data_IF_453866676141
#
_entry.id   IF_453866676141
#
_cell.length_a   1.000
_cell.length_b   1.000
_cell.length_c   1.000
_cell.angle_alpha   90.00
_cell.angle_beta   90.00
_cell.angle_gamma   90.00
#
_symmetry.space_group_name_H-M   'P 1'
#
loop_
_entity.id
_entity.type
_entity.pdbx_description
1 polymer ?
#
# COMPACT_ATOMS: atom_id res chain seq x y z
N UNK A 1 -15.93 16.21 16.90
CA UNK A 1 -15.05 15.60 16.00
C UNK A 1 -14.37 15.92 14.82
N UNK A 2 -13.33 15.77 14.66
CA UNK A 2 -12.63 16.06 13.15
C UNK A 2 -13.39 14.62 12.13
N UNK A 3 -12.87 15.07 10.94
CA UNK A 3 -12.51 13.77 10.56
C UNK A 3 -12.03 13.05 10.73
N UNK A 4 -10.42 13.46 10.83
CA UNK A 4 -9.84 12.77 11.03
C UNK A 4 -9.49 11.73 12.50
N UNK A 5 -9.86 12.39 12.86
CA UNK A 5 -10.26 11.54 14.80
C UNK A 5 -11.48 10.45 14.05
N UNK A 6 -12.91 10.68 13.39
CA UNK A 6 -13.68 10.09 13.11
C UNK A 6 -12.94 8.47 12.57
N UNK A 7 -12.21 8.60 11.18
CA UNK A 7 -11.54 8.35 10.46
C UNK A 7 -10.40 7.12 11.10
N UNK A 8 -9.85 8.03 11.97
CA UNK A 8 -8.87 6.68 13.29
C UNK A 8 -9.74 5.80 13.83
N UNK A 9 -10.69 6.56 14.57
CA UNK A 9 -11.81 5.65 15.27
C UNK A 9 -12.24 4.64 14.25
N UNK A 10 -13.08 4.78 13.20
CA UNK A 10 -13.25 4.24 12.40
C UNK A 10 -12.55 2.66 12.18
N UNK A 11 -11.06 3.31 11.53
CA UNK A 11 -10.25 2.38 11.47
C UNK A 11 -9.85 1.25 12.66
N UNK A 12 -9.74 1.70 13.69
CA UNK A 12 -9.70 1.50 14.74
C UNK A 12 -10.65 0.04 15.16
N UNK A 13 -11.83 0.41 15.18
CA UNK A 13 -12.93 -0.16 15.42
C UNK A 13 -13.05 -1.24 14.57
N UNK A 14 -12.95 -1.28 13.26
CA UNK A 14 -12.85 -2.47 12.27
C UNK A 14 -11.53 -3.42 12.45
N UNK A 15 -10.79 -2.75 12.69
CA UNK A 15 -9.21 -3.65 12.61
C UNK A 15 -8.82 -4.17 14.10
N UNK A 16 -9.76 -3.82 15.30
CA UNK A 16 -9.23 -4.04 16.41
C UNK A 16 -8.07 -3.69 17.57
N UNK A 17 -7.71 -2.17 16.69
CA UNK A 17 -6.84 -1.99 16.60
C UNK A 17 -6.47 -1.22 18.38
N UNK A 18 -6.18 -2.29 19.40
CA UNK A 18 -6.02 -1.50 20.99
C UNK A 18 -4.79 -0.93 21.28
N UNK A 19 -3.71 -0.91 20.44
CA UNK A 19 -2.20 -0.03 20.76
C UNK A 19 -2.83 1.22 20.58
N UNK A 20 -2.40 2.56 21.23
CA UNK A 20 -2.11 3.77 20.84
C UNK A 20 -1.04 4.00 19.83
N UNK A 21 -1.12 4.59 18.57
CA UNK A 21 0.15 4.73 18.11
C UNK A 21 -0.03 6.42 17.75
N UNK A 22 1.67 7.06 18.23
CA UNK A 22 1.59 8.18 18.05
C UNK A 22 1.39 8.79 16.02
N UNK A 23 0.45 9.53 16.19
CA UNK A 23 0.47 10.02 14.51
C UNK A 23 -0.31 11.32 14.75
N UNK A 24 0.07 12.47 13.74
CA UNK A 24 -0.25 13.55 13.82
C UNK A 24 -0.71 13.59 12.40
N UNK A 25 -1.87 14.62 11.60
CA UNK A 25 -2.42 14.78 10.83
C UNK A 25 -2.07 16.43 10.42
N UNK A 26 -0.90 17.09 9.61
CA UNK A 26 -0.97 18.62 9.34
C UNK A 26 -1.80 18.83 7.98
N UNK A 27 -2.72 19.61 7.95
CA UNK A 27 -3.49 20.37 6.67
C UNK A 27 -2.70 21.58 5.97
N UNK A 28 -2.01 21.48 4.88
CA UNK A 28 -0.92 22.36 4.21
C UNK A 28 -1.11 22.94 2.99
N UNK A 29 -0.67 24.24 2.62
CA UNK A 29 -0.82 24.65 0.91
C UNK A 29 0.86 24.06 1.11
N UNK A 30 1.72 24.04 1.43
CA UNK A 30 3.09 23.22 1.11
C UNK A 30 3.55 22.42 1.94
N UNK A 31 3.35 21.65 1.46
CA UNK A 31 4.25 20.32 1.84
C UNK A 31 5.65 20.39 2.08
N UNK A 32 6.21 20.76 1.46
CA UNK A 32 7.67 21.72 1.06
C UNK A 32 8.37 22.08 2.56
N UNK A 33 7.57 23.20 2.20
CA UNK A 33 7.99 24.29 3.57
C UNK A 33 7.77 23.33 5.05
N UNK A 34 6.53 22.57 4.91
CA UNK A 34 6.47 21.87 6.30
C UNK A 34 7.58 20.89 6.73
N UNK A 35 7.72 19.99 5.44
CA UNK A 35 8.65 19.00 5.95
C UNK A 35 9.87 19.25 5.99
N UNK A 36 10.55 20.43 5.89
CA UNK A 36 11.56 21.42 6.28
C UNK A 36 11.92 21.70 7.70
N UNK A 37 10.50 21.95 7.80
CA UNK A 37 10.35 22.52 9.56
C UNK A 37 10.57 21.40 10.32
N UNK A 38 10.74 20.03 10.16
CA UNK A 38 10.48 18.96 10.65
C UNK A 38 12.06 18.14 10.50
N UNK A 39 12.73 18.76 10.16
CA UNK A 39 14.31 18.53 9.80
C UNK A 39 14.93 18.97 11.27
N UNK A 40 16.10 17.68 11.76
CA UNK A 40 16.49 18.27 12.60
C UNK A 40 18.31 18.17 13.00
N UNK A 41 18.63 17.62 11.68
CA UNK A 41 19.81 17.15 10.89
C UNK A 41 20.26 18.04 9.70
N UNK A 42 21.13 18.44 9.65
CA UNK A 42 21.85 19.18 8.49
C UNK A 42 21.65 18.23 7.28
N UNK A 43 21.77 16.89 7.63
CA UNK A 43 21.69 15.85 6.39
C UNK A 43 20.15 15.37 6.08
N UNK A 44 19.32 15.65 6.86
CA UNK A 44 17.86 15.45 6.58
C UNK A 44 17.22 16.70 5.94
N UNK A 45 18.08 17.86 6.20
CA UNK A 45 17.70 19.14 5.78
C UNK A 45 18.12 19.14 4.16
N UNK A 46 19.57 18.61 4.05
CA UNK A 46 20.28 18.64 2.29
C UNK A 46 19.51 17.84 1.65
N UNK A 47 19.20 16.62 2.33
CA UNK A 47 18.08 15.30 1.50
C UNK A 47 16.70 16.05 1.50
N UNK A 48 15.94 16.66 1.83
CA UNK A 48 14.71 17.14 1.83
C UNK A 48 14.85 18.46 0.79
N UNK A 49 15.95 19.14 0.87
CA UNK A 49 16.00 20.36 0.00
C UNK A 49 16.45 19.86 -1.20
N UNK A 50 16.92 18.62 -1.77
CA UNK A 50 17.34 17.76 -3.21
C UNK A 50 15.87 17.59 -3.63
N UNK A 51 15.24 16.90 -2.58
CA UNK A 51 13.66 16.58 -3.17
C UNK A 51 12.61 17.53 -3.14
N UNK A 52 12.96 18.79 -3.38
CA UNK A 52 11.69 19.72 -2.94
C UNK A 52 10.89 20.11 -4.42
N UNK A 53 11.30 19.30 -5.86
CA UNK A 53 10.49 19.17 -7.12
C UNK A 53 9.39 18.13 -6.50
N UNK A 54 9.69 17.41 -6.17
CA UNK A 54 9.34 15.93 -5.66
C UNK A 54 7.95 16.21 -4.55
N UNK A 55 8.38 17.29 -3.33
CA UNK A 55 7.32 17.27 -2.51
C UNK A 55 6.77 18.50 -3.01
N UNK A 56 7.08 19.28 -3.60
CA UNK A 56 6.31 20.11 -4.10
C UNK A 56 4.95 19.81 -4.75
N UNK A 57 4.98 18.83 -5.76
CA UNK A 57 4.26 17.96 -6.76
C UNK A 57 3.47 16.72 -5.78
N UNK A 58 3.61 16.56 -4.19
CA UNK A 58 3.21 15.88 -3.67
C UNK A 58 1.36 16.33 -3.19
N UNK A 59 0.83 15.43 -2.87
CA UNK A 59 -0.37 15.71 -2.55
C UNK A 59 -0.77 15.43 -1.17
N UNK A 60 0.30 14.45 -1.04
CA UNK A 60 0.24 13.25 0.71
C UNK A 60 1.65 13.36 1.17
N UNK A 61 2.32 13.32 2.37
CA UNK A 61 3.42 12.29 2.67
C UNK A 61 3.23 12.70 3.93
N UNK A 62 3.59 10.90 4.06
CA UNK A 62 3.65 10.33 5.58
C UNK A 62 5.44 10.38 6.19
N UNK A 63 5.16 11.59 7.34
CA UNK A 63 7.06 11.20 7.89
C UNK A 63 6.69 10.36 9.05
N UNK A 64 8.58 9.85 8.57
CA UNK A 64 8.62 8.73 9.94
C UNK A 64 9.12 9.76 11.01
N UNK A 65 9.34 9.32 12.04
CA UNK A 65 10.00 9.68 13.40
C UNK A 65 11.33 9.38 12.92
N UNK A 66 11.87 10.10 13.88
CA UNK A 66 13.41 10.16 14.47
C UNK A 66 14.07 10.28 15.68
N UNK A 67 14.93 10.27 16.07
CA UNK A 67 15.88 9.80 17.13
C UNK A 67 14.94 11.10 18.49
N UNK A 68 14.49 12.14 17.78
CA UNK A 68 14.03 13.32 18.58
C UNK A 68 12.68 13.51 18.87
N UNK A 69 11.75 12.65 17.58
CA UNK A 69 10.37 13.17 17.23
C UNK A 69 9.97 11.58 16.85
N UNK A 70 8.87 10.88 17.89
CA UNK A 70 8.30 9.56 17.71
C UNK A 70 7.29 9.68 16.87
N UNK A 71 6.90 10.76 16.55
CA UNK A 71 5.63 11.27 16.11
C UNK A 71 5.77 10.47 14.50
N UNK A 72 4.98 9.83 13.98
CA UNK A 72 4.48 9.82 13.05
C UNK A 72 3.38 10.69 12.23
N UNK A 73 3.69 11.72 11.13
CA UNK A 73 3.05 13.05 10.42
C UNK A 73 2.81 13.04 9.47
N UNK A 74 1.46 12.80 9.42
CA UNK A 74 0.76 12.73 7.70
C UNK A 74 0.69 14.30 7.41
N UNK A 75 1.02 14.86 6.10
CA UNK A 75 0.94 15.75 5.41
C UNK A 75 0.13 16.03 4.74
N UNK A 76 -0.51 16.57 4.55
CA UNK A 76 -1.66 16.56 3.50
C UNK A 76 -2.00 18.07 2.88
N UNK A 77 -1.74 17.59 1.58
CA UNK A 77 -1.99 19.49 0.78
C UNK A 77 -3.72 19.99 0.55
N UNK A 78 -4.19 20.72 1.23
CA UNK A 78 -4.88 21.27 1.11
C UNK A 78 -5.94 21.02 -0.14
N UNK A 79 -5.31 21.03 -1.19
CA UNK A 79 -6.54 20.47 -2.18
C UNK A 79 -7.22 19.18 -2.34
N UNK A 80 -6.45 18.21 -1.50
CA UNK A 80 -7.35 17.31 -1.21
C UNK A 80 -8.65 16.84 -0.95
N UNK A 81 -8.68 18.15 0.26
CA UNK A 81 -10.31 18.59 0.62
C UNK A 81 -11.10 19.09 0.10
N UNK A 82 -10.89 19.29 -1.48
CA UNK A 82 -11.96 19.94 -2.15
C UNK A 82 -13.00 18.33 -3.24
N UNK A 83 -12.41 17.73 -3.15
CA UNK A 83 -12.91 16.30 -3.56
C UNK A 83 -13.70 15.25 -2.13
N UNK A 84 -15.19 15.43 -1.82
CA UNK A 84 -15.43 14.90 -0.74
C UNK A 84 -14.76 13.15 -0.73
N UNK A 85 -14.04 12.95 0.14
CA UNK A 85 -14.30 11.32 0.94
C UNK A 85 -12.37 11.21 0.22
N UNK A 86 -11.50 11.95 -0.60
CA UNK A 86 -10.36 11.75 -0.94
C UNK A 86 -9.75 11.43 0.27
N UNK A 87 -9.13 12.75 0.93
CA UNK A 87 -8.85 12.67 1.87
C UNK A 87 -8.59 11.74 2.56
N UNK A 88 -10.17 11.29 2.97
CA UNK A 88 -10.19 9.88 4.34
C UNK A 88 -9.39 8.73 3.92
N UNK A 89 -9.69 8.46 2.47
CA UNK A 89 -8.73 7.45 1.96
C UNK A 89 -7.41 7.73 2.34
N UNK A 90 -7.16 8.92 1.76
CA UNK A 90 -5.56 9.14 2.48
C UNK A 90 -5.25 8.82 4.00
N UNK A 91 -6.14 9.15 4.71
CA UNK A 91 -5.48 8.90 5.67
C UNK A 91 -5.82 7.43 6.27
N UNK A 92 -6.83 6.44 6.20
CA UNK A 92 -6.70 5.45 6.09
C UNK A 92 -5.54 4.47 5.63
N UNK A 93 -5.36 4.83 4.52
CA UNK A 93 -3.94 4.22 3.64
C UNK A 93 -2.65 5.13 4.59
N UNK A 94 -2.53 5.67 5.08
CA UNK A 94 -1.11 6.22 5.57
C UNK A 94 -1.07 5.86 7.16
N UNK A 95 -2.36 5.67 8.01
CA UNK A 95 -2.40 5.17 9.14
C UNK A 95 -2.21 3.39 8.94
N UNK A 96 -2.59 3.02 8.08
CA UNK A 96 -2.53 1.59 7.78
C UNK A 96 -0.98 1.11 7.90
N UNK A 97 -0.26 1.94 6.95
CA UNK A 97 1.58 1.85 6.72
C UNK A 97 1.88 1.97 8.08
N UNK A 98 1.95 3.30 8.90
CA UNK A 98 2.37 3.60 9.53
C UNK A 98 2.10 2.80 10.89
N UNK A 99 1.07 1.74 11.33
CA UNK A 99 0.87 1.26 12.41
C UNK A 99 2.39 -0.26 11.85
N UNK A 100 2.47 -0.80 10.66
CA UNK A 100 3.27 -1.70 10.45
C UNK A 100 4.90 -1.17 10.40
N UNK A 101 4.85 0.08 9.56
CA UNK A 101 6.24 1.13 9.92
C UNK A 101 6.46 1.07 12.10
N UNK A 102 5.74 1.33 12.49
CA UNK A 102 5.65 1.50 13.82
C UNK A 102 5.92 -0.39 14.50
N UNK A 103 5.42 -1.19 13.89
CA UNK A 103 6.17 -2.86 14.47
C UNK A 103 7.33 -3.02 13.93
N UNK A 104 7.72 -2.35 13.04
CA UNK A 104 9.38 -2.69 11.97
C UNK A 104 9.94 -1.69 13.18
N UNK A 105 9.57 -0.56 13.37
CA UNK A 105 10.34 -0.09 14.62
C UNK A 105 11.29 -1.03 16.20
N UNK A 106 9.61 -1.69 16.53
CA UNK A 106 9.88 -2.55 17.23
C UNK A 106 10.70 -3.69 17.51
N UNK A 107 9.94 -4.64 16.07
CA UNK A 107 11.09 -5.87 16.07
C UNK A 107 12.72 -5.57 15.82
N UNK A 108 12.83 -4.29 15.23
CA UNK A 108 14.52 -4.57 14.74
C UNK A 108 15.09 -3.00 15.63
N UNK A 109 14.09 -2.48 16.62
CA UNK A 109 14.81 -1.52 17.62
C UNK A 109 15.31 -0.28 17.11
N UNK A 110 14.32 -0.21 16.01
CA UNK A 110 14.89 0.73 15.38
C UNK A 110 13.96 2.49 15.85
N UNK A 111 14.81 3.29 16.12
CA UNK A 111 14.21 5.00 16.52
C UNK A 111 14.09 5.68 15.63
N UNK A 112 15.72 5.82 14.26
CA UNK A 112 15.70 6.53 13.21
C UNK A 112 14.77 6.08 12.20
N UNK A 113 13.61 5.77 11.50
CA UNK A 113 13.47 5.21 10.47
C UNK A 113 13.76 5.88 9.14
N UNK A 114 14.02 7.17 9.32
CA UNK A 114 14.39 8.54 7.98
C UNK A 114 15.76 7.75 7.71
N UNK A 115 16.56 7.31 8.58
CA UNK A 115 17.97 7.07 8.34
C UNK A 115 18.52 5.38 8.21
N UNK A 116 17.22 5.10 8.75
CA UNK A 116 17.24 3.23 9.14
C UNK A 116 17.90 2.90 7.70
N UNK A 117 18.26 1.57 7.45
CA UNK A 117 18.65 0.46 6.28
C UNK A 117 17.98 -0.61 6.87
N UNK A 118 16.93 -1.11 6.07
CA UNK A 118 16.01 -2.45 6.64
C UNK A 118 16.56 -3.57 5.51
N UNK A 119 17.15 -5.09 5.81
CA UNK A 119 17.63 -5.64 5.29
C UNK A 119 16.31 -6.16 4.57
N UNK A 120 15.47 -6.30 4.85
CA UNK A 120 13.70 -6.56 3.95
C UNK A 120 13.24 -5.20 3.38
N UNK A 121 13.40 -3.86 3.14
CA UNK A 121 12.75 -2.84 2.72
C UNK A 121 11.42 -3.13 1.75
N UNK A 122 12.29 -3.85 0.67
CA UNK A 122 11.54 -3.85 -0.81
C UNK A 122 10.26 -4.61 -0.13
N UNK A 123 10.64 -6.27 0.40
CA UNK A 123 9.08 -6.90 0.60
C UNK A 123 8.34 -6.68 1.44
N UNK A 124 8.81 -5.38 2.46
CA UNK A 124 8.34 -5.04 3.69
C UNK A 124 7.21 -4.30 3.05
N UNK A 125 8.01 -2.74 1.93
CA UNK A 125 7.30 -1.80 1.66
C UNK A 125 6.44 -2.19 0.72
N UNK A 126 6.28 -3.62 0.14
CA UNK A 126 5.65 -3.98 -0.81
C UNK A 126 4.36 -4.68 0.18
N UNK A 127 4.53 -5.51 1.07
CA UNK A 127 3.40 -6.27 1.84
C UNK A 127 2.89 -4.92 2.71
N UNK A 128 3.48 -4.01 3.46
CA UNK A 128 2.80 -2.50 3.65
C UNK A 128 1.45 -1.96 3.25
N UNK A 129 1.95 -1.72 2.12
CA UNK A 129 1.42 -0.88 0.17
C UNK A 129 0.13 -1.86 0.35
N UNK A 130 0.31 -3.54 0.10
CA UNK A 130 -1.19 -4.26 -0.28
C UNK A 130 -1.77 -4.02 1.00
N UNK A 131 -1.92 -4.34 2.38
CA UNK A 131 -2.04 -3.82 3.50
C UNK A 131 -3.24 -2.42 3.32
N UNK A 132 -2.19 -1.79 3.30
CA UNK A 132 -2.87 -0.41 3.40
C UNK A 132 -4.19 -0.23 2.31
N UNK A 133 -4.16 -0.88 1.12
CA UNK A 133 -4.93 -0.52 -0.05
C UNK A 133 -5.77 -1.74 0.25
N UNK A 134 -5.75 -2.92 0.70
CA UNK A 134 -6.86 -3.67 1.04
C UNK A 134 -7.71 -3.47 2.42
N UNK A 135 -6.83 -2.56 3.11
CA UNK A 135 -7.65 -2.09 4.63
C UNK A 135 -8.42 -1.01 4.14
N UNK A 136 -7.99 0.20 3.08
CA UNK A 136 -8.64 1.43 2.65
C UNK A 136 -10.00 0.60 1.74
N UNK A 137 -9.81 -0.21 1.39
CA UNK A 137 -10.78 -0.08 0.02
C UNK A 137 -12.10 -1.36 0.82
N UNK A 138 -11.31 -1.64 1.39
CA UNK A 138 -12.43 -2.89 2.80
C UNK A 138 -13.60 -2.10 3.14
N UNK A 139 -12.58 -0.96 3.84
CA UNK A 139 -13.64 -0.02 4.73
C UNK A 139 -14.58 1.14 3.64
N UNK A 140 -13.76 1.72 2.90
CA UNK A 140 -14.65 2.14 1.47
C UNK A 140 -16.01 1.53 1.18
N UNK A 141 -15.62 0.11 0.99
CA UNK A 141 -16.75 -0.52 0.43
C UNK A 141 -17.67 -1.22 1.24
N UNK A 142 -17.26 -0.95 2.05
CA UNK A 142 -18.30 -0.94 3.36
C UNK A 142 -19.38 0.35 3.25
N UNK A 143 -18.55 1.41 3.74
CA UNK A 143 -19.03 2.55 3.71
C UNK A 143 -20.51 3.14 2.47
N UNK A 144 -19.65 2.71 1.14
CA UNK A 144 -20.41 2.79 -0.10
C UNK A 144 -21.54 1.61 -0.58
N UNK A 145 -22.52 1.54 -0.31
CA UNK A 145 -23.22 0.81 -0.53
C UNK A 145 -23.53 -0.16 -1.69
N UNK A 146 -23.73 -1.50 -1.61
CA UNK A 146 -23.64 -2.82 -2.16
C UNK A 146 -24.15 -3.13 -3.39
N UNK A 147 -24.73 -1.85 -3.80
CA UNK A 147 -25.92 -1.91 -5.05
C UNK A 147 -25.01 -1.91 -6.30
N UNK A 148 -23.67 -2.02 -6.74
CA UNK A 148 -22.59 -1.03 -7.42
C UNK A 148 -21.93 -2.83 -7.62
N UNK A 149 -22.06 -4.02 -7.61
CA UNK A 149 -21.59 -5.15 -7.79
C UNK A 149 -20.78 -5.43 -9.65
N UNK A 150 -22.01 -4.75 -9.91
CA UNK A 150 -21.76 -5.31 -12.13
C UNK A 150 -20.86 -3.83 -12.31
N UNK A 151 -20.78 -2.68 -11.43
CA UNK A 151 -19.65 -1.65 -11.81
C UNK A 151 -18.00 -1.83 -11.34
N UNK A 152 -18.15 -2.61 -9.80
CA UNK A 152 -16.92 -2.96 -9.43
C UNK A 152 -16.18 -4.11 -10.14
N UNK A 153 -16.90 -5.25 -10.86
CA UNK A 153 -16.85 -6.19 -11.45
C UNK A 153 -16.05 -5.52 -12.90
N UNK A 154 -16.85 -4.34 -12.97
CA UNK A 154 -16.46 -4.12 -14.60
C UNK A 154 -15.03 -3.53 -14.44
N UNK A 155 -15.38 -2.96 -13.45
CA UNK A 155 -13.94 -2.07 -12.84
C UNK A 155 -12.38 -2.75 -13.03
N UNK A 156 -12.69 -4.07 -12.00
CA UNK A 156 -11.82 -5.00 -12.16
C UNK A 156 -11.24 -5.55 -13.53
N UNK A 157 -12.56 -5.96 -14.09
CA UNK A 157 -11.93 -6.46 -15.72
C UNK A 157 -11.11 -5.63 -16.22
N UNK A 158 -11.30 -4.39 -16.39
CA UNK A 158 -10.40 -3.53 -17.11
C UNK A 158 -9.01 -3.43 -16.20
N UNK A 159 -8.64 -3.52 -14.87
CA UNK A 159 -8.00 -3.36 -14.34
C UNK A 159 -6.47 -4.96 -14.61
N UNK A 160 -7.53 -5.97 -14.93
CA UNK A 160 -6.80 -7.23 -15.22
C UNK A 160 -5.71 -7.15 -16.96
N UNK A 161 -6.26 -6.15 -17.80
CA UNK A 161 -5.01 -5.94 -18.84
C UNK A 161 -3.59 -5.17 -18.33
N UNK A 162 -4.62 -4.38 -17.38
CA UNK A 162 -2.80 -3.28 -17.01
C UNK A 162 -2.06 -4.25 -16.21
N UNK A 163 -2.51 -5.35 -15.53
CA UNK A 163 -2.24 -6.21 -15.06
C UNK A 163 -1.19 -7.11 -15.44
N UNK A 164 -1.79 -7.32 -16.34
CA UNK A 164 -0.91 -8.66 -17.36
C UNK A 164 0.61 -7.63 -18.13
N UNK A 165 0.12 -6.47 -18.17
CA UNK A 165 1.33 -5.31 -18.56
C UNK A 165 2.35 -5.76 -17.76
N UNK A 166 1.92 -4.82 -16.33
CA UNK A 166 3.06 -5.10 -15.51
C UNK A 166 3.84 -6.42 -15.14
N UNK A 167 2.91 -7.72 -15.19
CA UNK A 167 3.77 -8.74 -15.11
C UNK A 167 4.88 -8.99 -16.47
N UNK A 168 4.88 -8.47 -17.25
CA UNK A 168 5.89 -8.74 -18.87
C UNK A 168 6.87 -7.81 -18.72
N UNK A 169 6.97 -6.48 -17.69
CA UNK A 169 7.97 -5.37 -17.36
C UNK A 169 8.81 -5.83 -16.24
N UNK A 170 9.76 -5.34 -16.11
CA UNK A 170 10.55 -5.05 -15.03
C UNK A 170 9.75 -5.09 -13.78
N UNK A 171 9.60 -6.28 -12.94
CA UNK A 171 8.41 -5.89 -12.12
C UNK A 171 9.00 -5.43 -10.84
N UNK A 172 10.00 -5.06 -10.19
CA UNK A 172 10.92 -3.89 -9.73
C UNK A 172 10.38 -2.40 -9.46
N UNK A 173 10.22 -2.32 -10.99
CA UNK A 173 9.86 -0.65 -11.14
C UNK A 173 8.32 -0.97 -11.20
N UNK A 174 7.47 -2.07 -11.04
CA UNK A 174 6.11 -1.91 -11.20
C UNK A 174 5.61 -2.53 -10.06
N UNK A 175 6.39 -2.55 -8.71
CA UNK A 175 5.83 -2.84 -7.37
C UNK A 175 4.59 -2.30 -6.71
N UNK A 176 4.50 -1.08 -7.01
CA UNK A 176 3.54 -0.08 -6.24
C UNK A 176 2.29 -0.56 -7.33
N UNK A 177 2.58 -0.40 -8.26
CA UNK A 177 1.36 -0.74 -9.43
C UNK A 177 0.51 -1.92 -9.19
N UNK A 178 1.14 -3.12 -8.65
CA UNK A 178 1.43 -4.75 -8.73
C UNK A 178 0.31 -4.50 -7.15
N UNK A 179 1.05 -3.80 -6.26
CA UNK A 179 0.09 -3.72 -4.78
C UNK A 179 -1.28 -2.72 -4.91
N UNK A 180 -1.29 -1.87 -6.01
CA UNK A 180 -2.13 -1.14 -5.79
C UNK A 180 -3.44 -2.48 -6.40
N UNK A 181 -3.31 -3.01 -7.58
CA UNK A 181 -4.46 -4.00 -7.88
C UNK A 181 -4.69 -5.03 -7.13
N UNK A 182 -3.95 -5.47 -6.45
CA UNK A 182 -3.53 -6.72 -5.66
C UNK A 182 -4.76 -6.16 -4.25
N UNK A 183 -4.06 -5.10 -3.60
CA UNK A 183 -4.86 -4.54 -2.42
C UNK A 183 -6.40 -4.43 -3.01
N UNK A 184 -6.87 -3.83 -3.98
CA UNK A 184 -8.31 -4.04 -4.50
C UNK A 184 -8.92 -5.04 -4.63
N UNK A 185 -7.87 -6.38 -5.28
CA UNK A 185 -8.77 -7.23 -5.30
C UNK A 185 -9.27 -8.14 -4.26
N UNK A 186 -8.48 -8.07 -3.23
CA UNK A 186 -8.36 -8.80 -2.00
C UNK A 186 -9.73 -8.14 -0.98
N UNK A 187 -9.53 -6.62 -1.31
CA UNK A 187 -10.85 -6.00 -0.87
C UNK A 187 -12.08 -6.39 -1.25
N UNK A 188 -12.04 -6.38 -2.52
CA UNK A 188 -13.29 -7.03 -3.25
C UNK A 188 -14.09 -8.27 -3.39
N UNK A 189 -12.82 -9.45 -3.31
CA UNK A 189 -12.87 -10.57 -2.98
C UNK A 189 -13.78 -11.18 -1.78
N UNK A 190 -13.07 -10.70 -0.71
CA UNK A 190 -13.79 -10.54 0.63
C UNK A 190 -15.26 -9.47 0.88
N UNK A 191 -15.48 -8.46 0.43
CA UNK A 191 -16.84 -7.96 0.26
C UNK A 191 -18.26 -8.68 -0.64
N UNK A 192 -17.77 -9.19 -1.42
CA UNK A 192 -18.93 -9.59 -2.45
C UNK A 192 -19.14 -11.16 -2.12
N UNK A 193 -17.79 -11.80 -1.55
CA UNK A 193 -18.20 -13.21 -1.43
C UNK A 193 -18.57 -13.69 -2.14
N UNK A 194 -17.82 -13.46 -3.28
CA UNK A 194 -17.83 -14.22 -4.86
C UNK A 194 -16.63 -14.41 -5.53
N UNK A 195 -16.33 -16.00 -6.48
CA UNK A 195 -15.08 -15.99 -6.59
C UNK A 195 -14.95 -15.23 -7.73
N UNK A 196 -13.81 -14.35 -7.39
CA UNK A 196 -13.26 -13.68 -8.52
C UNK A 196 -11.73 -14.69 -8.85
N UNK A 197 -12.41 -15.33 -9.71
CA UNK A 197 -10.96 -15.99 -10.42
C UNK A 197 -10.27 -15.06 -11.54
N UNK A 198 -8.95 -15.13 -10.79
CA UNK A 198 -7.89 -14.30 -11.39
C UNK A 198 -8.05 -15.63 -12.90
N UNK A 199 -7.90 -14.72 -13.63
CA UNK A 199 -7.80 -15.99 -14.96
C UNK A 199 -6.73 -17.12 -14.75
N UNK A 200 -6.93 -18.40 -15.52
CA UNK A 200 -6.46 -19.92 -15.14
C UNK A 200 -4.87 -19.57 -15.24
N UNK A 201 -4.64 -18.99 -16.84
CA UNK A 201 -3.08 -18.87 -16.98
C UNK A 201 -2.30 -18.11 -15.82
N UNK A 202 -3.13 -17.68 -14.97
CA UNK A 202 -2.34 -16.87 -13.70
C UNK A 202 -2.19 -17.24 -12.73
N UNK A 203 -3.02 -18.91 -12.54
CA UNK A 203 -2.60 -19.74 -11.77
C UNK A 203 -1.38 -20.71 -11.94
N UNK A 204 -0.80 -20.89 -13.10
CA UNK A 204 0.15 -21.54 -12.91
C UNK A 204 1.69 -20.84 -12.76
N UNK A 205 1.81 -19.55 -12.62
CA UNK A 205 2.12 -18.64 -12.91
C UNK A 205 3.11 -18.83 -11.65
N UNK A 206 4.60 -18.40 -10.70
CA UNK A 206 5.31 -18.00 -9.75
C UNK A 206 4.55 -16.85 -8.73
N UNK A 207 4.08 -15.88 -9.48
CA UNK A 207 2.88 -14.82 -8.61
C UNK A 207 1.64 -15.85 -8.40
N UNK A 208 1.12 -16.79 -8.37
CA UNK A 208 0.28 -17.78 -7.96
C UNK A 208 0.71 -18.21 -6.43
N UNK A 209 1.56 -18.17 -5.98
CA UNK A 209 2.39 -18.68 -4.95
C UNK A 209 2.35 -17.59 -3.98
N UNK A 210 3.11 -16.29 -4.76
CA UNK A 210 2.87 -15.35 -3.70
C UNK A 210 1.71 -14.53 -3.29
N UNK A 211 0.79 -14.54 -4.24
CA UNK A 211 -0.39 -14.57 -4.20
C UNK A 211 -2.00 -15.10 -3.23
N UNK A 212 -1.02 -15.67 -3.01
CA UNK A 212 -1.76 -17.47 -2.39
C UNK A 212 -1.50 -17.10 -0.47
N UNK A 213 -0.24 -17.10 -0.47
CA UNK A 213 0.12 -17.04 0.61
C UNK A 213 0.04 -15.23 1.48
N UNK A 214 0.20 -14.20 0.18
CA UNK A 214 -0.55 -13.01 0.71
C UNK A 214 -1.79 -12.99 1.30
N UNK A 215 -2.89 -13.82 0.27
CA UNK A 215 -4.29 -13.92 0.51
C UNK A 215 -4.71 -14.06 2.16
N UNK A 216 -3.65 -15.22 2.16
CA UNK A 216 -3.84 -15.92 3.39
C UNK A 216 -3.48 -15.35 4.73
N UNK A 217 -2.57 -14.31 4.52
CA UNK A 217 -1.74 -13.58 5.46
C UNK A 217 -1.86 -12.37 5.90
N UNK A 218 -3.21 -11.12 4.33
CA UNK A 218 -2.87 -9.87 4.67
C UNK A 218 -4.03 -9.23 5.50
N UNK A 219 -4.98 -9.92 5.85
CA UNK A 219 -5.81 -9.62 7.26
C UNK A 219 -5.19 -10.23 8.55
N UNK A 220 -4.02 -11.03 8.74
CA UNK A 220 -3.44 -11.17 10.35
C UNK A 220 -3.05 -9.59 10.73
N UNK A 221 -3.26 -9.92 12.30
CA UNK A 221 -3.22 -8.48 13.36
C UNK A 221 -1.56 -7.96 12.83
N UNK A 222 -0.68 -9.13 12.69
CA UNK A 222 1.03 -8.54 12.38
C UNK A 222 1.14 -8.54 11.03
N UNK A 223 2.35 -7.41 10.49
CA UNK A 223 2.63 -7.53 9.27
C UNK A 223 3.94 -8.70 9.20
N UNK A 224 4.32 -8.71 10.73
CA UNK A 224 5.45 -9.74 10.55
C UNK A 224 5.15 -11.56 11.10
N UNK A 225 3.70 -11.40 10.92
CA UNK A 225 2.99 -12.94 10.69
C UNK A 225 3.19 -13.49 9.26
N UNK A 226 4.51 -14.64 9.37
CA UNK A 226 5.02 -15.36 8.06
C UNK A 226 5.56 -14.46 7.15
N UNK A 227 6.29 -12.85 7.75
CA UNK A 227 7.13 -12.52 6.63
C UNK A 227 8.19 -13.51 6.22
N UNK A 228 9.05 -13.88 6.48
CA UNK A 228 9.97 -14.88 6.38
C UNK A 228 9.59 -15.38 4.99
N UNK A 229 8.19 -16.44 5.07
CA UNK A 229 7.62 -17.19 4.06
C UNK A 229 7.25 -16.27 2.74
N UNK A 230 6.13 -15.29 3.35
CA UNK A 230 6.07 -14.32 2.12
C UNK A 230 7.62 -13.54 1.41
N UNK A 231 8.54 -13.55 2.13
CA UNK A 231 9.64 -12.63 1.57
C UNK A 231 10.55 -13.67 0.63
N UNK A 232 10.44 -15.15 1.02
CA UNK A 232 11.27 -16.33 0.06
C UNK A 232 10.06 -16.31 -1.26
N UNK A 233 8.85 -16.41 -0.81
CA UNK A 233 8.30 -16.58 -2.30
C UNK A 233 7.96 -15.04 -2.79
N UNK A 234 8.26 -13.80 -2.50
CA UNK A 234 8.42 -12.39 -2.99
C UNK A 234 9.73 -12.53 -4.20
N UNK A 235 10.93 -12.57 -3.25
CA UNK A 235 12.05 -12.80 -3.85
C UNK A 235 12.27 -14.11 -5.33
N UNK A 236 11.46 -15.10 -4.83
CA UNK A 236 11.57 -16.12 -6.04
C UNK A 236 10.64 -15.38 -7.30
N UNK A 237 9.27 -14.86 -7.35
CA UNK A 237 8.32 -14.04 -7.90
C UNK A 237 9.74 -12.99 -8.81
N UNK A 238 9.92 -12.21 -7.80
CA UNK A 238 10.76 -11.23 -8.61
C UNK A 238 12.32 -11.70 -9.26
N UNK A 239 12.79 -13.04 -8.85
CA UNK A 239 14.08 -13.49 -9.73
C UNK A 239 13.07 -14.14 -10.99
N UNK A 240 12.37 -15.11 -11.30
CA UNK A 240 11.82 -15.60 -11.88
C UNK A 240 11.81 -15.17 -12.94
N UNK A 241 10.28 -13.75 -12.78
CA UNK A 241 9.61 -13.25 -13.94
C UNK A 241 10.66 -12.11 -14.80
N UNK A 242 11.49 -11.59 -13.95
CA UNK A 242 12.83 -10.95 -14.63
C UNK A 242 14.08 -11.58 -15.86
N UNK A 243 13.61 -13.23 -15.67
CA UNK A 243 14.25 -14.25 -16.37
C UNK A 243 13.91 -15.00 -17.26
N UNK A 244 12.47 -14.94 -17.96
CA UNK A 244 11.90 -15.35 -18.81
C UNK A 244 10.75 -14.85 -19.59
N UNK A 245 10.94 -13.40 -20.47
CA UNK A 245 9.65 -13.24 -20.59
C UNK A 245 9.51 -13.43 -22.02
N UNK A 246 10.08 -14.95 -22.78
CA UNK A 246 9.39 -15.44 -23.96
C UNK A 246 8.46 -16.72 -23.40
N UNK A 247 8.75 -17.15 -22.04
CA UNK A 247 7.46 -18.24 -22.03
C UNK A 247 5.83 -17.33 -21.55
N UNK A 248 5.98 -16.08 -21.99
CA UNK A 248 4.62 -15.11 -21.57
C UNK A 248 4.10 -14.64 -23.11
N UNK A 249 5.09 -14.65 -24.08
CA UNK A 249 4.31 -14.44 -25.29
C UNK A 249 3.46 -15.67 -25.78
N UNK A 250 3.54 -17.00 -24.89
CA UNK A 250 2.95 -17.92 -25.90
C UNK A 250 1.55 -18.23 -25.51
N UNK A 251 0.91 -17.52 -24.48
CA UNK A 251 -0.04 -17.94 -23.33
C UNK A 251 -1.22 -16.81 -24.03
N UNK A 252 -0.84 -15.23 -25.12
CA UNK A 252 -1.83 -14.96 -25.54
C UNK A 252 -2.68 -15.80 -26.38
N UNK A 253 -2.94 -16.20 -26.51
CA UNK A 253 -4.41 -16.75 -27.42
C UNK A 253 -5.72 -16.63 -26.27
N UNK A 254 -5.67 -15.44 -26.84
CA UNK A 254 -7.09 -14.63 -25.91
C UNK A 254 -8.19 -15.76 -26.95
N UNK A 255 -8.93 -16.56 -26.13
CA UNK A 255 -10.00 -17.25 -26.42
C UNK A 255 -11.19 -16.04 -27.16
N UNK A 256 -11.19 -15.34 -27.04
CA UNK A 256 -12.11 -14.55 -27.38
C UNK A 256 -13.01 -14.16 -28.61
N UNK A 257 -14.00 -15.22 -28.94
CA UNK A 257 -14.77 -15.15 -30.15
C UNK A 257 -15.24 -13.70 -30.06
N UNK A 258 -15.41 -12.76 -30.81
CA UNK A 258 -15.61 -11.18 -31.34
C UNK A 258 -17.62 -11.42 -30.94
#
# INVERSE_FOLDING_TARGET
>A
MSVVETTIEIYRSAYLIKKDYPFEVTITDDIYSERLKLCHTKSDEDQVKAMANDLNNRSSLLVFPNETDITFKLLIHESQFDPPGIYSQTILYEYSRMIDYFELMEKHGIFNLREAKIPEHQCFNFLADIRAEFHCNTLLNNLMNLDQKDLVSNYLCQLVPEFETFLNHDLSEHMADLATFFGYYLAIKNDIRFELSLPDYLKRQPVHKLLAILEDNIANDSIYDKIEAINEEYLDFVNNSSKNPQEYEHLHQCGHCH
#
